data_IF_343680683562
#
_entry.id   IF_343680683562
#
_cell.length_a   1.000
_cell.length_b   1.000
_cell.length_c   1.000
_cell.angle_alpha   90.00
_cell.angle_beta   90.00
_cell.angle_gamma   90.00
#
_symmetry.space_group_name_H-M   'P 1'
#
loop_
_entity.id
_entity.type
_entity.pdbx_description
1 polymer ?
#
# COMPACT_ATOMS: atom_id res chain seq x y z
N UNK A 1 -18.24 3.63 -16.60
CA UNK A 1 -18.47 3.87 -15.08
C UNK A 1 -17.48 4.74 -14.55
N UNK A 2 -17.38 6.19 -14.95
CA UNK A 2 -16.89 6.82 -13.97
C UNK A 2 -16.81 7.76 -13.09
N UNK A 3 -18.12 7.20 -12.39
CA UNK A 3 -19.27 7.70 -11.34
C UNK A 3 -18.06 8.09 -10.24
N UNK A 4 -18.23 9.67 -9.29
CA UNK A 4 -16.98 9.46 -8.01
C UNK A 4 -18.12 8.80 -7.53
N UNK A 5 -19.70 8.94 -7.30
CA UNK A 5 -20.95 8.24 -6.58
C UNK A 5 -20.77 6.22 -6.30
N UNK A 6 -19.80 5.77 -7.35
CA UNK A 6 -19.23 4.58 -7.63
C UNK A 6 -17.87 4.24 -6.56
N UNK A 7 -18.43 4.01 -5.43
CA UNK A 7 -17.14 3.78 -4.27
C UNK A 7 -16.97 2.19 -4.24
N UNK A 8 -16.05 1.41 -5.05
CA UNK A 8 -15.66 0.00 -4.92
C UNK A 8 -14.26 -0.03 -4.43
N UNK A 9 -13.95 -0.70 -3.90
CA UNK A 9 -12.77 -1.65 -3.76
C UNK A 9 -12.57 -3.37 -3.71
N UNK A 10 -11.73 -3.73 -4.35
CA UNK A 10 -11.81 -5.06 -4.41
C UNK A 10 -10.30 -5.88 -4.23
N UNK A 11 -10.48 -6.80 -3.64
CA UNK A 11 -8.93 -7.73 -3.28
C UNK A 11 -8.94 -8.76 -3.71
N UNK A 12 -7.85 -9.59 -4.57
CA UNK A 12 -7.74 -11.07 -5.19
C UNK A 12 -6.53 -10.99 -5.14
N UNK A 13 -6.63 -12.54 -4.52
CA UNK A 13 -5.40 -13.21 -3.96
C UNK A 13 -5.33 -14.60 -4.45
N UNK A 14 -4.11 -15.20 -4.34
CA UNK A 14 -3.90 -16.85 -4.52
C UNK A 14 -2.31 -17.26 -3.21
N UNK A 15 -2.85 -18.13 -2.55
CA UNK A 15 -1.67 -18.75 -1.81
C UNK A 15 -1.38 -20.00 -2.70
N UNK A 16 0.00 -20.15 -3.06
CA UNK A 16 0.48 -21.54 -3.40
C UNK A 16 1.89 -21.34 -2.25
N UNK A 17 1.32 -23.10 -1.94
CA UNK A 17 2.30 -23.27 -0.97
C UNK A 17 2.95 -24.38 -2.01
N UNK A 18 4.13 -24.90 -1.69
CA UNK A 18 5.37 -25.52 -2.57
C UNK A 18 5.11 -25.26 -3.72
N UNK A 19 5.32 -24.01 -4.12
CA UNK A 19 5.68 -23.86 -6.09
C UNK A 19 6.67 -24.17 -6.13
N UNK A 20 6.97 -24.16 -7.86
CA UNK A 20 7.97 -25.01 -8.25
C UNK A 20 8.55 -26.28 -7.67
N UNK A 21 7.50 -27.30 -7.23
CA UNK A 21 8.66 -28.33 -5.83
C UNK A 21 9.51 -28.07 -5.49
N UNK A 22 9.76 -26.49 -4.69
CA UNK A 22 10.74 -26.22 -4.02
C UNK A 22 9.77 -26.49 -2.12
N UNK A 23 10.07 -27.41 -1.78
CA UNK A 23 9.89 -27.81 0.00
C UNK A 23 9.78 -26.60 0.63
N UNK A 24 8.62 -26.17 1.42
CA UNK A 24 8.67 -25.40 2.68
C UNK A 24 8.62 -23.79 2.24
N UNK A 25 8.49 -23.97 0.86
CA UNK A 25 8.48 -22.11 0.40
C UNK A 25 6.63 -22.12 0.16
N UNK A 26 6.86 -20.76 0.51
CA UNK A 26 4.99 -20.28 0.30
C UNK A 26 5.19 -19.39 -0.60
N UNK A 27 4.12 -18.77 -2.05
CA UNK A 27 4.17 -17.86 -2.66
C UNK A 27 2.45 -17.38 -2.41
N UNK A 28 2.68 -15.46 -2.07
CA UNK A 28 1.16 -15.11 -1.87
C UNK A 28 1.71 -14.43 -3.04
N UNK A 29 0.46 -14.33 -3.68
CA UNK A 29 0.24 -13.20 -5.22
C UNK A 29 -1.00 -12.20 -4.55
N UNK A 30 -1.22 -10.79 -4.41
CA UNK A 30 -2.23 -10.45 -4.50
C UNK A 30 -2.61 -8.77 -5.48
N UNK A 31 -3.37 -8.69 -5.85
CA UNK A 31 -4.11 -7.38 -6.66
C UNK A 31 -5.35 -6.90 -5.82
N UNK A 32 -4.94 -5.90 -5.46
CA UNK A 32 -6.21 -4.45 -4.71
C UNK A 32 -6.11 -3.78 -5.81
N UNK A 33 -7.79 -3.24 -5.75
CA UNK A 33 -7.91 -2.03 -6.78
C UNK A 33 -8.94 -1.30 -5.67
N UNK A 34 -8.71 0.05 -5.80
CA UNK A 34 -9.48 0.59 -4.70
C UNK A 34 -9.68 2.37 -5.72
N UNK A 35 -10.97 2.73 -5.83
CA UNK A 35 -11.79 3.81 -6.95
C UNK A 35 -11.45 4.84 -5.92
N UNK A 36 -11.12 5.89 -6.41
CA UNK A 36 -11.51 7.36 -6.44
C UNK A 36 -12.59 7.48 -5.32
N UNK A 37 -12.92 8.53 -3.87
CA UNK A 37 -13.72 8.44 -3.50
C UNK A 37 -14.15 7.08 -2.34
N UNK A 38 -13.39 6.24 -2.51
CA UNK A 38 -14.08 5.04 -1.60
C UNK A 38 -13.92 5.69 -0.23
N UNK A 39 -13.54 5.87 0.70
CA UNK A 39 -13.31 5.87 2.21
C UNK A 39 -13.70 7.60 2.27
N UNK A 40 -14.08 8.59 1.62
CA UNK A 40 -14.21 9.80 1.63
C UNK A 40 -15.89 10.20 1.38
N UNK A 41 -15.90 11.20 2.39
CA UNK A 41 -17.54 11.52 2.16
C UNK A 41 -17.97 12.91 2.25
N UNK A 42 -19.10 13.13 2.20
CA UNK A 42 -19.25 14.62 1.88
C UNK A 42 -19.00 15.63 2.91
N UNK A 43 -18.79 14.93 4.14
CA UNK A 43 -18.00 15.47 5.28
C UNK A 43 -17.24 15.02 5.97
N UNK A 44 -16.20 15.35 6.35
CA UNK A 44 -15.06 15.02 6.82
C UNK A 44 -15.09 13.77 7.71
N UNK A 45 -15.99 14.68 8.59
CA UNK A 45 -16.31 13.88 10.18
C UNK A 45 -16.95 12.53 9.86
N UNK A 46 -17.44 12.27 8.56
CA UNK A 46 -18.21 11.04 7.76
C UNK A 46 -16.72 10.05 7.24
N UNK A 47 -15.89 10.85 7.11
CA UNK A 47 -14.99 9.81 6.69
C UNK A 47 -14.63 8.44 7.15
N UNK A 48 -14.40 7.67 6.21
CA UNK A 48 -13.55 6.03 7.04
C UNK A 48 -12.72 5.95 7.48
N UNK A 49 -13.07 7.01 8.63
CA UNK A 49 -10.88 7.01 9.57
C UNK A 49 -11.78 6.73 10.82
N UNK A 50 -10.78 6.52 11.57
CA UNK A 50 -10.75 6.86 13.47
C UNK A 50 -9.56 6.96 14.08
N UNK A 51 -9.74 8.14 14.43
CA UNK A 51 -8.42 8.77 15.43
C UNK A 51 -7.05 9.22 14.22
N UNK A 52 -7.85 9.87 13.25
CA UNK A 52 -7.28 10.66 11.85
C UNK A 52 -6.34 9.21 11.74
N UNK A 53 -6.55 7.77 11.40
CA UNK A 53 -5.92 6.68 10.74
C UNK A 53 -6.82 6.45 9.73
N UNK A 54 -6.65 5.62 9.05
CA UNK A 54 -7.50 4.89 7.66
C UNK A 54 -7.81 3.74 8.04
N UNK A 55 -9.37 3.38 8.16
CA UNK A 55 -9.72 2.01 8.97
C UNK A 55 -9.61 1.38 7.74
N UNK A 56 -9.60 1.44 6.11
CA UNK A 56 -9.58 0.54 5.24
C UNK A 56 -8.21 0.42 4.49
N UNK A 57 -8.07 -0.35 3.49
CA UNK A 57 -6.68 -0.63 2.95
C UNK A 57 -5.53 0.50 3.12
N UNK A 58 -4.67 -0.42 3.62
CA UNK A 58 -3.52 0.88 3.63
C UNK A 58 -2.90 1.71 2.75
N UNK A 59 -3.35 1.26 1.26
CA UNK A 59 -2.63 1.72 0.17
C UNK A 59 -3.81 3.56 -0.01
N UNK A 60 -4.78 3.36 0.79
CA UNK A 60 -5.91 4.63 0.37
C UNK A 60 -6.71 4.47 -1.03
N UNK A 61 -7.17 5.43 -1.17
CA UNK A 61 -8.40 5.66 -2.36
C UNK A 61 -7.10 6.18 -3.45
N UNK A 62 -8.16 6.21 -4.73
CA UNK A 62 -7.67 5.98 -5.89
C UNK A 62 -6.04 5.70 -6.21
N UNK A 63 -5.90 4.46 -5.74
CA UNK A 63 -5.16 3.60 -5.80
C UNK A 63 -4.83 2.20 -5.78
N UNK A 64 -4.23 1.64 -6.96
CA UNK A 64 -3.93 -0.03 -6.71
C UNK A 64 -2.81 -0.18 -6.54
N UNK A 65 -2.79 -1.74 -6.11
CA UNK A 65 -1.41 -2.39 -5.58
C UNK A 65 -1.23 -3.78 -6.52
N UNK A 66 0.17 -4.15 -6.91
CA UNK A 66 0.35 -6.09 -7.15
C UNK A 66 1.01 -5.67 -5.79
N UNK A 67 0.99 -6.85 -4.77
CA UNK A 67 1.96 -7.22 -4.07
C UNK A 67 2.06 -8.76 -4.16
N UNK A 68 3.30 -9.21 -3.80
CA UNK A 68 3.48 -10.49 -3.79
C UNK A 68 4.56 -10.71 -2.65
N UNK A 69 4.47 -12.14 -1.96
CA UNK A 69 5.09 -12.49 -1.12
C UNK A 69 6.02 -13.58 -1.21
N UNK A 70 7.29 -14.54 -0.88
CA UNK A 70 7.86 -15.14 -0.77
C UNK A 70 8.20 -15.54 0.41
N UNK A 71 7.81 -16.35 0.91
CA UNK A 71 8.50 -16.97 2.21
C UNK A 71 9.07 -18.39 2.42
N UNK A 72 9.80 -18.73 3.08
CA UNK A 72 10.51 -19.85 2.95
C UNK A 72 11.38 -20.40 4.21
N UNK A 73 11.49 -21.42 4.40
CA UNK A 73 11.61 -21.55 6.07
C UNK A 73 12.65 -22.58 5.11
N UNK A 74 14.08 -21.76 5.73
CA UNK A 74 15.39 -22.61 5.50
C UNK A 74 15.41 -23.77 6.74
N UNK A 75 15.22 -23.39 7.83
CA UNK A 75 15.07 -24.64 9.25
C UNK A 75 13.94 -24.52 9.97
N UNK A 76 13.52 -24.92 10.84
CA UNK A 76 12.60 -25.09 12.03
C UNK A 76 12.90 -23.43 13.02
N UNK A 77 14.12 -22.93 12.54
CA UNK A 77 14.84 -21.86 13.40
C UNK A 77 14.43 -20.73 12.64
N UNK A 78 14.75 -20.89 11.26
CA UNK A 78 14.97 -19.71 10.24
C UNK A 78 14.16 -19.98 9.28
N UNK A 79 13.65 -18.29 9.18
CA UNK A 79 12.58 -18.00 8.15
C UNK A 79 13.05 -16.53 7.47
N UNK A 80 13.12 -16.96 6.27
CA UNK A 80 13.15 -15.72 4.99
C UNK A 80 12.10 -15.31 4.59
N UNK A 81 11.69 -14.02 3.94
CA UNK A 81 10.76 -13.70 3.62
C UNK A 81 11.35 -12.46 2.77
N UNK A 82 10.51 -12.55 1.31
CA UNK A 82 11.16 -11.26 0.57
C UNK A 82 9.71 -10.80 -0.11
N UNK A 83 9.31 -9.51 0.04
CA UNK A 83 8.37 -8.71 -0.22
C UNK A 83 8.37 -8.03 -1.40
N UNK A 84 7.33 -7.73 -2.39
CA UNK A 84 7.36 -7.01 -3.56
C UNK A 84 5.82 -5.93 -3.86
N UNK A 85 5.73 -4.70 -3.24
CA UNK A 85 4.64 -3.95 -3.55
C UNK A 85 4.99 -3.10 -4.67
N UNK A 86 4.12 -2.98 -5.36
CA UNK A 86 3.80 -2.25 -6.97
C UNK A 86 2.81 -1.21 -6.47
N UNK A 87 2.94 0.13 -6.00
CA UNK A 87 1.26 0.60 -5.60
C UNK A 87 1.64 1.63 -6.69
N UNK A 88 0.38 2.14 -6.86
CA UNK A 88 -0.10 2.95 -8.13
C UNK A 88 -1.00 4.18 -7.53
N UNK A 89 -0.97 5.14 -6.95
CA UNK A 89 -1.67 6.00 -6.81
C UNK A 89 -2.06 7.65 -7.64
N UNK A 90 -2.69 8.08 -7.20
CA UNK A 90 -3.53 9.26 -7.86
C UNK A 90 -3.94 10.16 -7.03
N UNK A 91 -3.00 11.19 -6.84
CA UNK A 91 -3.35 12.64 -5.45
C UNK A 91 -4.02 13.61 -6.09
N UNK A 92 -4.41 13.92 -4.99
CA UNK A 92 -5.11 15.22 -5.42
C UNK A 92 -4.45 16.76 -5.64
N UNK A 93 -4.80 17.40 -6.99
CA UNK A 93 -3.63 18.41 -6.91
C UNK A 93 -3.93 19.91 -5.79
N UNK A 94 -2.90 20.19 -5.50
CA UNK A 94 -2.61 21.48 -4.29
C UNK A 94 -1.78 22.24 -4.98
N UNK A 95 -2.57 23.54 -5.11
CA UNK A 95 -1.13 24.45 -5.14
C UNK A 95 -0.18 24.79 -4.48
N UNK A 96 0.82 25.62 -4.26
CA UNK A 96 2.45 25.59 -3.61
C UNK A 96 1.43 26.73 -2.40
N UNK A 97 0.53 27.08 -2.01
CA UNK A 97 -0.04 28.05 -1.35
C UNK A 97 -0.73 27.08 -0.54
N UNK A 98 -0.82 25.90 -0.83
CA UNK A 98 -2.28 24.68 -0.28
C UNK A 98 -3.16 24.76 -0.35
N UNK A 99 -3.66 25.74 -1.28
CA UNK A 99 -5.13 25.53 -2.02
C UNK A 99 -5.50 24.31 -2.58
N UNK A 100 -6.11 23.59 -2.17
CA UNK A 100 -6.53 22.58 -2.93
C UNK A 100 -7.59 22.85 -4.79
N UNK A 101 -6.83 22.70 -5.79
CA UNK A 101 -7.07 23.18 -7.07
C UNK A 101 -7.97 21.77 -7.77
N UNK A 102 -8.08 20.26 -7.46
CA UNK A 102 -8.43 19.72 -7.89
C UNK A 102 -8.66 18.25 -7.03
N UNK A 103 -9.75 18.25 -6.52
CA UNK A 103 -9.68 16.31 -6.10
C UNK A 103 -10.03 15.96 -6.66
N UNK A 104 -9.60 14.40 -7.03
CA UNK A 104 -9.61 13.54 -7.44
C UNK A 104 -10.01 12.33 -6.45
N UNK A 105 -9.83 12.66 -5.37
CA UNK A 105 -10.65 11.28 -4.57
C UNK A 105 -9.51 10.51 -3.99
N UNK A 106 -8.24 10.91 -3.93
CA UNK A 106 -6.84 10.61 -3.31
C UNK A 106 -6.64 10.51 -2.05
N UNK A 107 -7.40 11.53 -1.77
CA UNK A 107 -7.07 11.64 -0.16
C UNK A 107 -8.42 11.45 0.28
N UNK A 108 -8.58 10.85 1.67
CA UNK A 108 -9.49 10.29 2.68
C UNK A 108 -10.35 11.43 3.54
N UNK A 109 -9.36 12.65 4.07
CA UNK A 109 -9.60 13.94 4.48
C UNK A 109 -10.23 14.70 4.06
N UNK A 110 -9.87 14.90 2.51
CA UNK A 110 -10.55 16.22 1.40
C UNK A 110 -11.96 15.45 1.41
N UNK A 111 -13.06 15.95 1.55
CA UNK A 111 -14.38 15.83 1.49
C UNK A 111 -14.98 15.60 0.11
N UNK A 112 -15.92 15.19 -0.29
CA UNK A 112 -15.96 15.57 -1.78
C UNK A 112 -17.38 16.51 -1.50
N UNK A 113 -16.94 17.10 -2.85
CA UNK A 113 -18.22 18.56 -2.91
C UNK A 113 -19.01 18.20 -4.10
N UNK A 114 -19.77 18.06 -4.27
CA UNK A 114 -21.06 17.59 -5.54
C UNK A 114 -20.67 19.00 -6.73
N UNK A 115 -20.46 20.24 -5.67
CA UNK A 115 -20.72 21.64 -6.32
C UNK A 115 -19.65 22.11 -7.34
N UNK A 116 -18.16 21.54 -6.86
CA UNK A 116 -16.91 22.00 -7.00
C UNK A 116 -16.10 20.48 -7.61
N UNK A 117 -16.48 19.64 -7.30
CA UNK A 117 -15.60 18.37 -7.88
C UNK A 117 -16.30 17.68 -9.23
N UNK A 118 -15.44 17.16 -9.55
CA UNK A 118 -16.03 16.51 -11.53
C UNK A 118 -16.73 14.90 -10.76
N UNK A 119 -18.15 15.44 -11.57
CA UNK A 119 -18.66 13.97 -11.43
C UNK A 119 -18.09 13.25 -12.11
N UNK A 120 -17.17 12.87 -13.40
CA UNK A 120 -16.40 11.71 -13.15
C UNK A 120 -15.21 11.95 -12.55
N UNK A 121 -14.61 10.86 -11.97
CA UNK A 121 -13.64 10.39 -11.32
C UNK A 121 -13.02 9.73 -11.95
N UNK A 122 -12.01 9.58 -13.08
CA UNK A 122 -11.25 8.80 -13.73
C UNK A 122 -10.07 8.12 -12.55
N UNK A 123 -10.24 6.97 -12.55
CA UNK A 123 -9.10 6.41 -12.14
C UNK A 123 -7.43 6.54 -12.30
N UNK A 124 -6.81 6.63 -11.05
CA UNK A 124 -5.42 7.48 -11.13
C UNK A 124 -5.26 8.54 -11.90
N UNK A 125 -6.56 9.28 -11.89
CA UNK A 125 -6.40 10.77 -12.36
C UNK A 125 -5.38 11.33 -11.09
N UNK A 126 -5.13 12.80 -11.35
CA UNK A 126 -4.39 13.80 -10.94
C UNK A 126 -3.15 13.94 -10.55
N UNK A 127 -2.23 14.02 -9.45
CA UNK A 127 -1.00 13.21 -9.82
C UNK A 127 -0.38 11.69 -9.24
N UNK A 128 0.14 11.64 -10.15
CA UNK A 128 0.86 10.06 -10.48
C UNK A 128 1.45 9.60 -10.05
N UNK A 129 1.80 9.02 -8.66
CA UNK A 129 2.90 8.45 -8.23
C UNK A 129 2.73 6.87 -8.45
N UNK A 130 4.05 6.33 -8.72
CA UNK A 130 4.27 4.99 -8.91
C UNK A 130 5.45 4.87 -7.36
N UNK A 131 4.44 3.66 -6.86
CA UNK A 131 6.05 3.38 -5.66
C UNK A 131 6.52 2.02 -5.79
N UNK A 132 7.27 1.46 -6.02
CA UNK A 132 8.44 0.47 -5.57
C UNK A 132 8.59 -0.13 -4.39
N UNK A 133 8.61 -1.08 -4.14
CA UNK A 133 8.66 -1.21 -2.27
C UNK A 133 8.88 -2.74 -2.08
N UNK A 134 10.56 -2.88 -2.35
CA UNK A 134 11.27 -4.20 -1.90
C UNK A 134 11.30 -4.20 -0.10
N UNK A 135 10.64 -5.44 0.42
CA UNK A 135 11.19 -6.19 1.94
C UNK A 135 12.00 -7.21 1.67
N UNK A 136 12.76 -7.04 2.71
CA UNK A 136 13.33 -8.60 3.33
C UNK A 136 13.38 -8.69 4.30
N UNK A 137 13.08 -9.68 4.83
CA UNK A 137 13.34 -10.03 6.46
C UNK A 137 13.36 -11.51 6.76
N UNK A 138 14.32 -11.59 7.57
CA UNK A 138 15.22 -13.05 8.02
C UNK A 138 15.15 -13.02 9.01
N UNK A 139 14.19 -14.15 9.83
CA UNK A 139 14.42 -14.47 11.11
C UNK A 139 14.38 -15.45 11.84
N UNK A 140 15.38 -15.29 12.46
CA UNK A 140 16.62 -16.45 13.34
C UNK A 140 16.03 -16.83 14.52
N UNK A 141 15.52 -17.94 15.15
CA UNK A 141 15.82 -18.34 16.57
C UNK A 141 16.99 -19.36 16.68
N UNK A 142 17.74 -18.64 17.29
CA UNK A 142 18.93 -19.67 17.31
C UNK A 142 18.84 -20.48 18.97
N UNK A 143 18.59 -20.06 19.59
CA UNK A 143 17.66 -20.67 21.21
C UNK A 143 16.03 -20.58 21.38
N UNK A 144 15.28 -21.47 21.90
CA UNK A 144 14.16 -20.76 22.17
C UNK A 144 13.59 -19.57 22.71
N UNK A 145 12.84 -19.10 22.51
CA UNK A 145 12.08 -17.71 23.21
C UNK A 145 12.72 -16.45 22.64
N UNK A 146 14.02 -16.91 21.86
CA UNK A 146 15.22 -15.60 21.47
C UNK A 146 14.76 -15.50 20.19
N UNK A 147 14.59 -14.63 19.71
CA UNK A 147 14.08 -14.40 18.18
C UNK A 147 14.71 -13.08 17.36
N UNK A 148 15.70 -12.96 16.56
CA UNK A 148 16.22 -11.75 15.51
C UNK A 148 15.38 -11.91 14.46
N UNK A 149 14.68 -10.39 14.58
CA UNK A 149 14.17 -9.98 13.05
C UNK A 149 15.06 -9.32 12.18
N UNK A 150 15.78 -9.46 11.45
CA UNK A 150 16.64 -8.50 10.67
C UNK A 150 15.70 -7.93 9.47
N UNK A 151 15.10 -6.64 9.31
CA UNK A 151 14.62 -5.76 8.31
C UNK A 151 15.28 -5.05 7.61
N UNK A 152 15.00 -5.53 6.16
CA UNK A 152 15.72 -4.28 5.39
C UNK A 152 14.49 -3.78 4.12
N UNK A 153 14.38 -2.65 4.19
CA UNK A 153 13.39 -2.24 2.79
C UNK A 153 14.10 -1.26 1.94
N UNK A 154 13.52 -1.17 1.19
CA UNK A 154 13.66 -0.33 -0.42
C UNK A 154 12.33 0.50 -0.78
N UNK A 155 12.57 1.63 -0.95
CA UNK A 155 10.85 2.18 -1.31
C UNK A 155 11.76 3.20 -2.56
N UNK A 156 11.20 3.09 -3.48
CA UNK A 156 11.26 4.36 -4.88
C UNK A 156 9.98 4.22 -5.30
N UNK A 157 9.86 6.11 -5.16
CA UNK A 157 8.36 6.65 -5.25
C UNK A 157 8.97 7.30 -7.01
N UNK A 158 8.39 7.47 -7.74
CA UNK A 158 8.46 7.96 -8.86
C UNK A 158 6.98 8.59 -9.43
N UNK A 159 6.88 10.09 -9.33
CA UNK A 159 5.89 10.92 -9.75
C UNK A 159 6.16 11.22 -11.27
N UNK A 160 5.42 10.58 -11.92
CA UNK A 160 4.77 10.60 -13.49
C UNK A 160 4.57 11.92 -13.93
N UNK A 161 3.57 12.58 -12.76
CA UNK A 161 3.21 13.74 -13.65
C UNK A 161 4.49 15.18 -13.50
N UNK A 162 5.30 14.74 -12.79
CA UNK A 162 6.02 15.86 -12.40
C UNK A 162 7.56 15.34 -13.47
N UNK A 163 7.58 14.24 -13.41
CA UNK A 163 8.97 13.54 -13.99
C UNK A 163 10.26 13.30 -12.94
N UNK A 164 9.58 13.45 -11.32
CA UNK A 164 10.65 13.25 -10.42
C UNK A 164 10.71 11.69 -9.52
N UNK A 165 11.71 11.56 -9.41
CA UNK A 165 11.93 9.80 -8.63
C UNK A 165 12.72 10.32 -7.44
N UNK A 166 12.12 9.70 -6.23
CA UNK A 166 12.64 9.62 -4.87
C UNK A 166 12.62 8.34 -4.49
N UNK A 167 14.15 7.95 -3.60
CA UNK A 167 14.31 6.76 -2.85
C UNK A 167 14.49 6.72 -1.33
N UNK A 168 13.80 5.70 -1.01
CA UNK A 168 14.78 5.47 0.64
C UNK A 168 14.88 4.23 0.98
N UNK A 169 16.43 3.90 1.32
CA UNK A 169 16.02 2.46 1.83
C UNK A 169 16.70 2.49 3.81
N UNK A 170 15.99 1.40 4.63
CA UNK A 170 16.78 1.34 5.45
C UNK A 170 16.66 -0.12 5.94
N UNK A 171 17.92 -0.07 7.27
CA UNK A 171 17.28 -1.85 7.69
C UNK A 171 17.34 -1.41 9.42
N UNK A 172 16.51 -2.46 9.96
CA UNK A 172 16.54 -2.58 11.27
C UNK A 172 16.74 -3.84 12.07
N UNK A 173 17.42 -4.13 13.49
CA UNK A 173 17.04 -5.25 13.62
C UNK A 173 16.41 -5.31 15.25
N UNK A 174 15.17 -6.35 14.98
CA UNK A 174 14.42 -6.37 16.08
C UNK A 174 14.71 -7.57 16.78
N UNK A 175 15.00 -7.32 17.98
CA UNK A 175 15.56 -8.89 19.26
C UNK A 175 14.09 -8.59 19.92
N UNK A 176 13.74 -10.12 20.27
CA UNK A 176 12.26 -10.24 21.02
C UNK A 176 12.85 -11.34 21.88
N UNK A 177 12.39 -10.88 23.07
CA UNK A 177 13.07 -12.10 24.59
C UNK A 177 11.48 -12.29 24.90
N UNK A 178 10.87 -13.79 24.43
CA UNK A 178 10.00 -13.83 25.76
C UNK A 178 10.59 -15.04 26.56
N UNK A 179 9.60 -14.75 27.66
CA UNK A 179 10.21 -15.33 28.94
C UNK A 179 9.25 -16.02 30.31
#
# INVERSE_FOLDING_TARGET
MSRFSNKTAYQVGALWYEPFSINDLSLIFEYTRIRPYTYSHISGKDSYTSFGTNLGHRIGPNSDEIFTKLSYNLSGSIRINAEYSFIRSGENIIAPDGTLIKNVGGDIFEPHNELRDNENAPFLDGIRINSNIFSFNVRIEPVRELIFDIYYRYIIDNNITYNFSDDLNYAFIKLTAEF
#
